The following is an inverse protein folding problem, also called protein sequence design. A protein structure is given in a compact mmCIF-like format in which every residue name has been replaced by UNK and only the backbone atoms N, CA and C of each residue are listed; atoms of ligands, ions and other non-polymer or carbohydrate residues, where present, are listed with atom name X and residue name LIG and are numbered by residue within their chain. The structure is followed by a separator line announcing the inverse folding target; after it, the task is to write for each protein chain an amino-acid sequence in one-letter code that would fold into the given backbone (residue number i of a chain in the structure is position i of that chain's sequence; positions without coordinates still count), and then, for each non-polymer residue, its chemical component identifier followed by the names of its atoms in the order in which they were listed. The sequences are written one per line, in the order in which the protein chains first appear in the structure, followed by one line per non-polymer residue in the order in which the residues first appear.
data_IF_063687090215
#
_entry.id   IF_063687090215
#
_cell.length_a   1.000
_cell.length_b   1.000
_cell.length_c   1.000
_cell.angle_alpha   90.00
_cell.angle_beta   90.00
_cell.angle_gamma   90.00
#
_symmetry.space_group_name_H-M   'P 1'
#
loop_
_entity.id
_entity.type
_entity.pdbx_description
1 polymer ?
#
# COMPACT_ATOMS: atom_id res chain seq x y z
N UNK A 1 -28.90 -3.25 -48.90
CA UNK A 1 -28.86 -2.16 -48.44
C UNK A 1 -30.06 -1.11 -47.65
N UNK A 2 -29.53 -0.32 -46.86
CA UNK A 2 -28.35 -0.51 -46.08
C UNK A 2 -28.67 -1.44 -44.76
N UNK A 3 -27.58 -1.21 -43.62
CA UNK A 3 -27.85 -2.17 -42.63
C UNK A 3 -28.18 -1.91 -41.43
N UNK A 4 -28.45 -2.89 -40.02
CA UNK A 4 -29.15 -3.12 -39.37
C UNK A 4 -27.76 -2.57 -38.11
N UNK A 5 -27.93 -1.27 -37.43
CA UNK A 5 -26.79 -0.66 -36.63
C UNK A 5 -27.02 -1.71 -35.03
N UNK A 6 -26.04 -2.65 -35.06
CA UNK A 6 -25.51 -2.72 -33.94
C UNK A 6 -26.40 -2.29 -32.51
N UNK A 7 -26.69 -2.56 -31.81
CA UNK A 7 -27.10 -1.88 -30.92
C UNK A 7 -25.91 -2.37 -29.80
N UNK A 8 -25.14 -1.77 -29.62
CA UNK A 8 -23.79 -2.13 -28.75
C UNK A 8 -24.64 -2.02 -27.43
N UNK A 9 -24.24 -3.63 -26.73
CA UNK A 9 -24.78 -3.44 -25.33
C UNK A 9 -23.33 -2.72 -24.40
N UNK A 10 -23.60 -1.26 -24.05
CA UNK A 10 -22.83 -0.54 -23.41
C UNK A 10 -23.35 -1.01 -22.14
N UNK A 11 -23.44 -2.29 -21.53
CA UNK A 11 -23.24 -2.61 -19.81
C UNK A 11 -21.54 -2.03 -19.58
N UNK A 12 -22.16 -1.03 -19.11
CA UNK A 12 -20.76 -0.12 -18.73
C UNK A 12 -20.13 -1.11 -17.75
N UNK A 13 -19.25 -1.81 -17.64
CA UNK A 13 -18.53 -2.75 -16.74
C UNK A 13 -18.65 -1.68 -15.34
N UNK A 14 -19.74 -1.43 -14.67
CA UNK A 14 -19.43 -1.33 -13.27
C UNK A 14 -18.93 -2.23 -12.53
N UNK A 15 -17.94 -1.79 -12.86
CA UNK A 15 -16.76 -1.88 -11.19
C UNK A 15 -17.79 -2.37 -10.20
N UNK A 16 -17.38 -3.51 -9.01
CA UNK A 16 -18.00 -4.02 -8.30
C UNK A 16 -18.46 -2.27 -7.24
N UNK A 17 -19.50 -1.94 -7.25
CA UNK A 17 -19.86 -0.99 -6.43
C UNK A 17 -19.89 -1.17 -4.74
N UNK A 18 -18.65 -1.37 -4.24
CA UNK A 18 -18.44 -1.64 -2.80
C UNK A 18 -18.94 -0.71 -2.15
N UNK A 19 -20.36 -1.14 -2.46
CA UNK A 19 -21.98 0.01 -1.81
C UNK A 19 -22.26 -1.21 0.14
N UNK A 20 -20.91 -1.25 0.43
CA UNK A 20 -21.10 -2.03 1.72
C UNK A 20 -20.52 -0.90 2.54
N UNK A 21 -20.48 0.39 2.72
CA UNK A 21 -19.46 1.18 3.27
C UNK A 21 -20.06 1.56 4.81
N UNK A 22 -19.76 0.45 5.63
CA UNK A 22 -19.36 0.48 7.00
C UNK A 22 -18.95 1.84 7.12
N UNK A 23 -19.56 3.26 7.56
CA UNK A 23 -19.15 4.72 7.08
C UNK A 23 -18.29 4.83 8.59
N UNK A 24 -17.67 4.09 9.38
CA UNK A 24 -16.60 4.41 10.64
C UNK A 24 -15.04 4.08 10.31
N UNK A 25 -14.82 3.11 10.38
CA UNK A 25 -13.38 2.58 10.69
C UNK A 25 -13.03 1.40 10.06
N UNK A 26 -11.80 1.64 9.96
CA UNK A 26 -10.78 0.85 9.46
C UNK A 26 -10.27 0.14 10.51
N UNK A 27 -9.69 -1.25 10.74
CA UNK A 27 -8.80 -1.60 11.23
C UNK A 27 -7.23 -2.38 10.22
N UNK A 28 -6.08 -1.65 10.41
CA UNK A 28 -4.90 -1.63 9.53
C UNK A 28 -3.96 -2.90 11.03
N UNK A 29 -3.93 -3.85 10.03
CA UNK A 29 -3.06 -4.87 10.25
C UNK A 29 -1.46 -4.76 9.95
N UNK A 30 -0.51 -4.66 10.68
CA UNK A 30 0.62 -4.41 10.32
C UNK A 30 1.58 -5.34 11.43
N UNK A 31 2.73 -6.26 10.62
CA UNK A 31 3.78 -7.07 11.47
C UNK A 31 2.25 -7.73 12.48
N UNK A 32 2.75 -7.82 14.39
CA UNK A 32 2.18 -7.98 14.91
C UNK A 32 0.80 -7.56 15.56
N UNK A 33 0.89 -6.15 14.98
CA UNK A 33 -0.04 -5.47 15.48
C UNK A 33 -1.21 -5.19 14.29
N UNK A 34 -2.44 -4.48 15.22
CA UNK A 34 -3.54 -4.31 14.64
C UNK A 34 -3.99 -2.48 15.63
N UNK A 35 -4.13 -1.93 14.44
CA UNK A 35 -4.80 -0.24 15.41
C UNK A 35 -6.07 -0.28 14.19
N UNK A 36 -7.01 0.84 15.07
CA UNK A 36 -8.30 1.33 14.39
C UNK A 36 -8.08 2.77 13.61
N UNK A 37 -8.47 3.45 12.35
CA UNK A 37 -8.30 4.49 12.01
C UNK A 37 -9.58 5.07 11.29
N UNK A 38 -9.75 6.15 10.76
CA UNK A 38 -10.73 6.85 9.50
C UNK A 38 -10.28 5.80 7.98
N UNK A 39 -11.10 5.38 7.56
CA UNK A 39 -11.62 5.10 6.87
C UNK A 39 -10.36 5.70 4.99
N UNK A 40 -10.47 6.81 5.35
CA UNK A 40 -9.90 7.86 4.27
C UNK A 40 -8.16 7.89 4.81
N UNK A 41 -7.73 7.69 5.98
CA UNK A 41 -6.17 7.25 6.51
C UNK A 41 -6.08 6.45 6.11
N UNK A 42 -6.69 5.25 6.38
CA UNK A 42 -6.31 3.57 6.23
C UNK A 42 -5.97 3.66 4.63
N UNK A 43 -7.07 4.22 3.77
CA UNK A 43 -6.90 3.83 2.41
C UNK A 43 -5.41 4.62 1.74
N UNK A 44 -5.29 5.86 2.11
CA UNK A 44 -4.41 6.75 1.89
C UNK A 44 -2.53 6.40 2.47
N UNK A 45 -2.63 5.40 3.48
CA UNK A 45 -1.56 4.85 4.06
C UNK A 45 -1.52 3.58 3.31
N UNK A 46 -2.36 2.77 2.68
CA UNK A 46 -1.85 1.33 1.83
C UNK A 46 -1.53 2.14 0.56
N UNK A 47 -2.32 3.23 -0.35
CA UNK A 47 -1.45 3.97 -1.89
C UNK A 47 -0.14 4.26 -1.08
N UNK A 48 0.19 5.02 -0.19
CA UNK A 48 1.49 5.32 0.31
C UNK A 48 2.47 4.23 0.30
N UNK A 49 2.09 3.51 1.34
CA UNK A 49 3.04 2.03 1.18
C UNK A 49 3.32 1.39 -0.59
N UNK A 50 2.17 1.21 -0.51
CA UNK A 50 2.16 0.90 -2.62
C UNK A 50 3.53 1.81 -3.33
N UNK A 51 3.21 2.81 -2.83
CA UNK A 51 3.89 4.01 -3.76
C UNK A 51 5.57 3.38 -3.37
N UNK A 52 5.28 3.46 -2.23
CA UNK A 52 7.24 2.85 -1.57
C UNK A 52 7.68 1.59 -2.17
N UNK A 53 6.95 0.73 -2.04
CA UNK A 53 7.24 -0.63 -2.42
C UNK A 53 8.00 -0.40 -3.84
N UNK A 54 6.97 0.24 -4.45
CA UNK A 54 7.75 0.21 -6.11
C UNK A 54 8.55 0.97 -6.46
N UNK A 55 9.12 1.71 -5.23
CA UNK A 55 10.19 2.19 -5.29
C UNK A 55 11.90 1.57 -4.84
N UNK A 56 11.07 0.62 -3.83
CA UNK A 56 12.35 -0.18 -2.77
C UNK A 56 12.48 0.80 -1.88
N UNK A 57 11.89 1.69 -1.53
CA UNK A 57 12.03 2.86 -0.44
C UNK A 57 11.55 2.51 0.85
N UNK A 58 11.70 2.80 2.05
CA UNK A 58 10.88 2.92 3.31
C UNK A 58 10.51 4.77 3.98
N UNK A 59 9.39 4.67 4.35
CA UNK A 59 9.04 5.95 5.07
C UNK A 59 8.57 5.44 6.75
N UNK A 60 8.98 6.25 7.41
CA UNK A 60 8.52 5.98 8.67
C UNK A 60 7.25 7.43 9.21
N UNK A 61 5.70 6.95 9.45
CA UNK A 61 4.50 7.89 8.94
C UNK A 61 3.98 7.76 10.33
N UNK A 62 3.32 8.79 11.23
CA UNK A 62 2.54 8.85 11.98
C UNK A 62 0.77 9.03 11.69
N UNK A 63 0.32 8.00 12.16
CA UNK A 63 -1.26 8.42 11.89
C UNK A 63 -2.00 8.28 13.38
N UNK A 64 -3.28 9.21 13.06
CA UNK A 64 -4.25 9.21 14.37
C UNK A 64 -4.77 7.78 14.45
N UNK A 65 -5.25 7.28 15.55
CA UNK A 65 -6.24 6.16 15.53
C UNK A 65 -6.72 6.00 17.10
N UNK A 66 -8.24 5.44 16.82
CA UNK A 66 -8.46 5.01 17.79
C UNK A 66 -8.36 3.90 18.83
N UNK A 67 -8.08 4.49 20.20
CA UNK A 67 -7.91 3.43 21.02
C UNK A 67 -9.49 2.38 21.50
N UNK A 68 -9.47 1.61 22.16
CA UNK A 68 -10.51 0.37 22.56
C UNK A 68 -11.26 1.02 23.44
N UNK A 69 -10.58 2.73 24.51
CA UNK A 69 -11.38 2.86 25.12
C UNK A 69 -12.24 4.29 24.58
N UNK A 70 -11.99 4.39 23.32
CA UNK A 70 -12.82 5.31 22.06
C UNK A 70 -11.76 6.71 22.53
N UNK A 71 -10.94 6.72 23.09
CA UNK A 71 -9.77 8.06 23.01
C UNK A 71 -8.96 7.56 21.58
N UNK A 72 -8.83 9.18 21.15
CA UNK A 72 -7.84 9.41 19.86
C UNK A 72 -6.43 9.10 20.73
N UNK A 73 -5.56 8.18 19.92
CA UNK A 73 -4.06 8.35 19.76
C UNK A 73 -3.12 8.60 18.97
N UNK A 74 -2.32 7.68 18.84
CA UNK A 74 -1.68 8.18 17.45
C UNK A 74 -0.37 6.81 17.60
N UNK A 75 -0.76 6.31 16.24
CA UNK A 75 0.39 5.19 16.16
C UNK A 75 1.35 5.51 15.05
N UNK A 76 2.24 5.11 15.07
CA UNK A 76 4.01 5.66 13.97
C UNK A 76 4.55 3.89 13.12
N UNK A 77 4.31 4.12 12.42
CA UNK A 77 4.24 2.64 11.19
C UNK A 77 5.94 2.99 10.42
N UNK A 78 6.75 2.04 10.15
CA UNK A 78 8.28 2.01 9.37
C UNK A 78 7.23 1.20 8.25
N UNK A 79 6.93 1.46 7.12
CA UNK A 79 6.40 0.99 5.91
C UNK A 79 7.94 0.80 4.91
N UNK A 80 7.98 -0.12 4.16
CA UNK A 80 9.21 -0.30 3.42
C UNK A 80 8.69 -1.64 2.17
N UNK A 81 9.52 -1.87 1.35
CA UNK A 81 9.02 -2.52 0.04
C UNK A 81 8.51 -3.78 0.49
N UNK A 82 8.52 -4.75 2.04
CA UNK A 82 8.40 -5.96 2.21
C UNK A 82 7.24 -5.25 3.46
N UNK A 83 6.28 -4.55 3.53
CA UNK A 83 5.40 -4.15 4.54
C UNK A 83 4.31 -5.01 3.92
N UNK A 84 3.82 -6.28 4.98
CA UNK A 84 2.68 -6.39 4.83
C UNK A 84 1.63 -5.37 5.76
N UNK A 85 0.61 -4.98 4.95
CA UNK A 85 -0.61 -4.45 5.38
C UNK A 85 -1.31 -4.93 4.68
N UNK A 86 -2.68 -5.16 5.54
CA UNK A 86 -4.30 -5.24 5.79
C UNK A 86 -4.98 -4.54 6.15
N UNK A 87 -5.97 -4.26 5.56
CA UNK A 87 -7.02 -3.55 5.80
C UNK A 87 -8.20 -4.19 5.96
N UNK A 88 -9.04 -4.03 6.55
CA UNK A 88 -10.67 -4.43 7.30
C UNK A 88 -11.56 -3.63 7.78
N UNK A 89 -12.77 -3.62 7.11
CA UNK A 89 -13.86 -2.75 7.80
C UNK A 89 -14.31 -2.64 9.30
N UNK A 90 -13.75 -2.09 10.02
CA UNK A 90 -14.52 -2.00 11.35
C UNK A 90 -15.60 -1.19 11.96
N UNK A 91 -16.51 -1.84 12.08
CA UNK A 91 -17.73 -1.63 12.96
C UNK A 91 -17.35 -0.72 14.00
N UNK A 92 -17.24 0.51 14.66
CA UNK A 92 -16.60 1.23 15.70
C UNK A 92 -18.04 2.26 16.24
N UNK A 93 -18.39 2.14 17.59
CA UNK A 93 -19.61 3.07 18.23
C UNK A 93 -18.92 4.61 18.05
N UNK A 94 -18.15 4.76 17.97
CA UNK A 94 -17.11 6.14 17.83
C UNK A 94 -16.98 6.87 16.53
N UNK A 95 -16.79 8.41 16.70
CA UNK A 95 -16.97 9.43 15.15
C UNK A 95 -15.43 8.71 14.61
N UNK A 96 -15.80 8.26 13.02
CA UNK A 96 -14.80 8.23 12.33
C UNK A 96 -13.70 9.13 12.55
N UNK A 97 -12.06 8.84 12.41
CA UNK A 97 -10.98 9.67 12.27
C UNK A 97 -10.78 10.35 11.31
N UNK A 98 -11.12 11.92 10.67
CA UNK A 98 -10.65 12.06 9.64
C UNK A 98 -9.77 13.15 9.73
N UNK A 99 -8.97 12.87 9.35
CA UNK A 99 -7.45 14.01 8.76
C UNK A 99 -7.40 14.51 7.46
N UNK A 100 -8.23 15.24 7.23
CA UNK A 100 -8.13 15.80 5.89
C UNK A 100 -6.57 16.45 5.40
N UNK A 101 -5.58 16.86 6.15
CA UNK A 101 -4.37 17.01 5.94
C UNK A 101 -3.23 16.19 5.79
N UNK A 102 -3.34 15.01 6.47
CA UNK A 102 -2.73 14.03 6.28
C UNK A 102 -3.04 13.29 5.54
N UNK A 103 -4.52 12.86 4.91
CA UNK A 103 -4.77 12.37 3.92
C UNK A 103 -3.91 12.71 2.10
N UNK A 104 -4.20 14.41 2.19
CA UNK A 104 -4.05 15.27 1.04
C UNK A 104 -2.02 14.53 1.23
N UNK A 105 -1.23 14.63 2.40
CA UNK A 105 0.06 14.52 2.66
C UNK A 105 0.40 13.47 1.82
N UNK A 106 -0.22 12.15 2.24
CA UNK A 106 0.51 10.93 1.37
C UNK A 106 -0.33 10.64 0.41
N UNK A 107 -1.22 11.51 -0.59
CA UNK A 107 -1.75 11.17 -1.75
C UNK A 107 -0.69 11.85 -2.46
N UNK A 108 0.01 13.26 -2.01
CA UNK A 108 0.64 13.87 -2.10
C UNK A 108 1.90 13.11 -2.57
N UNK A 109 2.64 12.55 -1.40
CA UNK A 109 3.94 11.48 -1.18
C UNK A 109 3.68 10.58 -2.63
N UNK A 110 3.07 9.64 -2.43
CA UNK A 110 2.47 8.43 -3.48
C UNK A 110 2.31 8.77 -4.79
N UNK A 111 1.84 10.36 -5.31
CA UNK A 111 1.90 10.63 -6.07
C UNK A 111 3.18 10.88 -6.80
N UNK A 112 3.88 11.74 -6.04
CA UNK A 112 5.30 12.15 -6.44
C UNK A 112 6.14 10.77 -6.59
N UNK A 113 6.32 9.71 -5.74
CA UNK A 113 7.15 8.63 -6.04
C UNK A 113 6.51 7.65 -7.10
N UNK A 114 4.97 7.72 -7.81
CA UNK A 114 4.58 7.45 -8.91
C UNK A 114 5.14 7.84 -10.11
N UNK A 115 5.99 8.92 -10.06
CA UNK A 115 6.06 9.37 -11.02
C UNK A 115 7.77 8.72 -12.34
N UNK A 116 7.12 8.19 -12.87
CA UNK A 116 7.84 7.06 -13.86
C UNK A 116 9.55 7.77 -13.51
N UNK A 117 10.40 7.19 -12.87
CA UNK A 117 12.14 7.26 -13.02
C UNK A 117 12.30 6.15 -13.32
N UNK A 118 13.66 6.45 -14.66
CA UNK A 118 14.11 5.22 -14.96
C UNK A 118 15.33 4.95 -14.27
N UNK A 119 14.81 3.71 -13.39
CA UNK A 119 15.80 2.79 -12.22
C UNK A 119 17.09 2.26 -13.28
N UNK A 120 18.16 2.96 -13.13
CA UNK A 120 19.28 1.87 -13.23
C UNK A 120 19.72 1.35 -12.41
N UNK A 121 19.43 -0.14 -12.89
CA UNK A 121 19.79 -1.41 -11.94
C UNK A 121 21.31 -1.31 -12.14
N UNK A 122 21.95 -0.81 -10.79
CA UNK A 122 23.47 -1.14 -10.60
C UNK A 122 23.33 -2.42 -9.58
N UNK A 123 23.21 -3.06 -10.13
CA UNK A 123 23.57 -4.55 -9.31
C UNK A 123 24.75 -4.70 -9.79
N UNK A 124 25.76 -4.99 -8.63
CA UNK A 124 26.99 -5.34 -9.15
C UNK A 124 26.88 -7.10 -9.69
N UNK A 125 27.01 -6.95 -10.94
CA UNK A 125 27.46 -8.43 -11.61
C UNK A 125 28.08 -9.06 -10.56
N UNK A 126 27.84 -10.21 -9.78
CA UNK A 126 28.41 -11.12 -9.26
C UNK A 126 29.53 -11.58 -10.00
N UNK A 127 31.16 -10.97 -10.07
CA UNK A 127 32.36 -11.49 -10.26
C UNK A 127 32.42 -12.55 -10.41
N UNK A 128 32.12 -13.43 -11.26
CA UNK A 128 33.26 -14.68 -11.38
C UNK A 128 34.11 -15.69 -9.89
N UNK A 129 32.92 -16.27 -9.36
CA UNK A 129 34.02 -17.57 -8.71
C UNK A 129 34.18 -18.31 -9.80
N UNK A 130 35.30 -18.15 -9.98
CA UNK A 130 35.88 -19.47 -10.81
C UNK A 130 36.76 -20.46 -10.23
N UNK A 131 35.71 -21.66 -9.89
CA UNK A 131 36.23 -22.63 -9.06
C UNK A 131 37.67 -23.03 -10.35
N UNK A 132 38.80 -22.99 -10.30
CA UNK A 132 39.68 -23.83 -10.53
C UNK A 132 39.73 -25.19 -9.92
N UNK A 133 39.52 -26.56 -10.34
CA UNK A 133 40.56 -27.43 -9.95
C UNK A 133 41.98 -27.62 -9.94
N UNK A 134 42.23 -27.76 -8.74
CA UNK A 134 43.68 -28.54 -8.97
C UNK A 134 43.96 -29.67 -8.20
N UNK A 135 43.90 -30.71 -9.11
CA UNK A 135 44.48 -31.81 -8.79
C UNK A 135 45.95 -31.77 -8.32
N UNK A 136 45.95 -32.49 -6.91
CA UNK A 136 47.50 -32.73 -6.11
C UNK A 136 47.61 -34.23 -6.20
N UNK A 137 48.42 -34.31 -7.64
CA UNK A 137 48.62 -36.15 -7.25
C UNK A 137 49.52 -36.58 -6.01
N UNK A 138 49.57 -37.34 -5.54
CA UNK A 138 50.45 -37.81 -4.15
C UNK A 138 50.63 -38.99 -4.76
N UNK A 139 51.95 -38.90 -5.21
CA UNK A 139 52.96 -40.03 -5.20
C UNK A 139 53.75 -41.13 -4.04
#
# INVERSE_FOLDING_TARGET
MPPQMCQGDSSKRALPSFTGYDRGMERIHYVDGSVVTGTAIAQSLLRFGEALARRQSSATVRIPTRQADGAVGSATFLLGPASQMVTESESSPYDELVDEALVASFEREASLLGVPRVQIDDQPTAAAELSVSLDVDES
#
